data_IF_142693390096
#
_entry.id   IF_142693390096
#
_cell.length_a   1.000
_cell.length_b   1.000
_cell.length_c   1.000
_cell.angle_alpha   90.00
_cell.angle_beta   90.00
_cell.angle_gamma   90.00
#
_symmetry.space_group_name_H-M   'P 1'
#
loop_
_entity.id
_entity.type
_entity.pdbx_description
1 polymer ?
#
# COMPACT_ATOMS: atom_id res chain seq x y z
N UNK A 1 26.22 -18.50 17.47
CA UNK A 1 24.90 -19.65 16.88
C UNK A 1 23.45 -19.28 17.46
N UNK A 2 23.05 -19.54 16.33
CA UNK A 2 21.09 -19.09 16.49
C UNK A 2 20.80 -20.07 16.99
N UNK A 3 19.60 -19.99 18.27
CA UNK A 3 19.05 -20.94 19.28
C UNK A 3 17.64 -21.36 18.53
N UNK A 4 17.20 -22.40 18.73
CA UNK A 4 15.87 -22.97 17.46
C UNK A 4 15.08 -22.12 18.21
N UNK A 5 14.64 -21.81 19.31
CA UNK A 5 13.66 -20.74 19.66
C UNK A 5 13.58 -19.64 19.03
N UNK A 6 14.92 -18.91 18.77
CA UNK A 6 14.75 -18.14 18.16
C UNK A 6 14.70 -17.72 16.72
N UNK A 7 14.86 -19.15 16.14
CA UNK A 7 14.56 -19.42 14.76
C UNK A 7 13.28 -19.37 14.60
N UNK A 8 12.25 -19.99 15.55
CA UNK A 8 11.09 -20.40 15.85
C UNK A 8 10.43 -19.00 15.83
N UNK A 9 11.10 -18.26 16.44
CA UNK A 9 10.00 -16.66 17.05
C UNK A 9 10.17 -15.77 15.37
N UNK A 10 11.57 -16.09 14.98
CA UNK A 10 11.45 -15.27 13.62
C UNK A 10 10.42 -15.36 12.34
N UNK A 11 10.17 -16.98 12.55
CA UNK A 11 9.34 -17.73 11.73
C UNK A 11 7.83 -17.08 11.78
N UNK A 12 7.41 -16.75 13.11
CA UNK A 12 6.34 -16.69 13.49
C UNK A 12 5.72 -15.39 13.08
N UNK A 13 7.02 -14.29 13.69
CA UNK A 13 7.07 -12.61 12.95
C UNK A 13 6.91 -12.42 11.66
N UNK A 14 7.42 -13.88 10.75
CA UNK A 14 7.12 -13.51 9.41
C UNK A 14 6.01 -14.37 9.01
N UNK A 15 5.47 -15.06 9.32
CA UNK A 15 4.07 -15.72 9.04
C UNK A 15 3.09 -15.01 9.69
N UNK A 16 2.94 -14.44 10.56
CA UNK A 16 2.14 -13.28 11.19
C UNK A 16 1.79 -12.70 9.71
N UNK A 17 1.84 -12.15 8.86
CA UNK A 17 2.08 -11.48 7.37
C UNK A 17 0.88 -10.32 7.92
N UNK A 18 0.92 -10.01 9.27
CA UNK A 18 -0.50 -9.21 9.28
C UNK A 18 -0.44 -7.93 8.75
N UNK A 19 -0.41 -7.21 7.47
CA UNK A 19 -0.93 -5.90 7.19
C UNK A 19 -1.59 -5.49 8.48
N UNK A 20 -0.63 -4.72 9.17
CA UNK A 20 -1.29 -3.42 10.37
C UNK A 20 -1.47 -2.46 9.35
N UNK A 21 -3.20 -2.20 9.39
CA UNK A 21 -3.55 -0.78 8.89
C UNK A 21 -2.76 0.07 9.59
N UNK A 22 -1.57 0.95 8.80
CA UNK A 22 -0.98 2.20 9.75
C UNK A 22 -1.73 3.61 9.56
N UNK A 23 -2.73 3.51 9.01
CA UNK A 23 -3.48 4.62 9.18
C UNK A 23 -5.26 3.94 8.31
N UNK A 24 -6.21 4.30 9.37
CA UNK A 24 -7.61 4.18 8.49
C UNK A 24 -7.98 5.64 8.62
N UNK A 25 -8.65 5.86 6.94
CA UNK A 25 -9.20 7.42 6.88
C UNK A 25 -10.45 7.55 6.76
N UNK A 26 -11.46 6.13 6.92
CA UNK A 26 -12.73 6.13 7.28
C UNK A 26 -13.14 5.76 5.54
N UNK A 27 -14.25 6.25 5.19
CA UNK A 27 -14.93 6.27 3.40
C UNK A 27 -14.52 7.34 2.79
N UNK A 28 -14.54 7.16 1.67
CA UNK A 28 -14.03 7.65 0.49
C UNK A 28 -15.30 8.82 0.78
N UNK A 29 -15.56 10.12 0.69
CA UNK A 29 -17.00 10.86 0.30
C UNK A 29 -17.35 10.92 -0.83
N UNK A 30 -16.92 10.75 -2.00
CA UNK A 30 -17.73 10.14 -3.77
C UNK A 30 -18.39 8.70 -3.72
N UNK A 31 -17.25 8.32 -3.59
CA UNK A 31 -17.53 6.60 -3.98
C UNK A 31 -18.12 5.66 -2.95
N UNK A 32 -18.01 5.87 -1.81
CA UNK A 32 -18.40 5.43 -0.67
C UNK A 32 -17.50 4.19 0.22
N UNK A 33 -16.38 4.01 -0.56
CA UNK A 33 -15.40 2.99 -0.36
C UNK A 33 -14.18 2.88 1.09
N UNK A 34 -14.21 2.04 1.67
CA UNK A 34 -13.50 2.34 2.83
C UNK A 34 -11.65 2.34 2.44
N UNK A 35 -11.20 3.40 3.03
CA UNK A 35 -10.01 4.10 2.46
C UNK A 35 -8.56 3.69 3.68
N UNK A 36 -7.69 2.65 3.47
CA UNK A 36 -6.87 2.35 4.59
C UNK A 36 -5.44 2.59 3.51
N UNK A 37 -4.79 2.39 4.60
CA UNK A 37 -3.06 2.67 4.83
C UNK A 37 -2.57 1.75 5.50
N UNK A 38 -1.98 0.59 4.16
CA UNK A 38 -1.61 -0.50 5.07
C UNK A 38 0.11 -0.93 4.64
N UNK A 39 0.58 -1.52 5.23
CA UNK A 39 2.22 -2.17 5.01
C UNK A 39 2.31 -2.57 4.24
N UNK A 40 2.93 -2.80 2.66
CA UNK A 40 3.52 -3.76 2.24
C UNK A 40 4.25 -4.10 1.47
N UNK A 41 4.84 -5.09 0.82
CA UNK A 41 6.35 -5.74 0.25
C UNK A 41 7.12 -4.57 -0.25
N UNK A 42 6.32 -3.41 -1.35
CA UNK A 42 7.05 -2.58 -1.86
C UNK A 42 7.19 -1.42 -1.05
N UNK A 43 6.29 -1.04 0.02
CA UNK A 43 6.49 0.50 0.78
C UNK A 43 4.70 0.00 1.41
N UNK A 44 4.15 1.41 2.27
CA UNK A 44 2.88 1.81 2.37
C UNK A 44 2.15 1.75 0.95
N UNK A 45 0.85 1.43 1.19
CA UNK A 45 0.24 1.75 0.27
C UNK A 45 -1.43 2.44 0.84
N UNK A 46 -1.90 3.17 -0.28
CA UNK A 46 -3.29 3.30 0.22
C UNK A 46 -4.39 2.27 -0.48
N UNK A 47 -5.28 1.55 -0.32
CA UNK A 47 -6.56 0.93 -0.74
C UNK A 47 -7.68 1.41 -0.59
N UNK A 48 -8.76 1.37 -1.62
CA UNK A 48 -10.12 1.49 -1.71
C UNK A 48 -10.26 0.08 -1.35
N UNK A 49 -10.21 -0.58 -1.66
CA UNK A 49 -10.59 -2.49 -1.44
C UNK A 49 -11.08 -3.12 -3.40
N UNK A 50 -10.56 -2.14 -4.06
CA UNK A 50 -10.28 -2.64 -5.45
C UNK A 50 -9.57 -2.14 -6.31
N UNK A 51 -8.77 -0.75 -5.97
CA UNK A 51 -7.45 0.44 -6.42
C UNK A 51 -6.37 0.19 -5.01
N UNK A 52 -5.58 -0.06 -5.46
CA UNK A 52 -4.29 0.07 -4.56
C UNK A 52 -3.37 1.50 -5.19
N UNK A 53 -2.73 1.79 -4.05
CA UNK A 53 -2.04 3.03 -4.90
C UNK A 53 -0.87 3.35 -3.79
N UNK A 54 0.10 2.96 -4.19
CA UNK A 54 1.61 3.19 -3.41
C UNK A 54 1.82 4.26 -2.80
N UNK A 55 2.16 5.06 -2.02
CA UNK A 55 2.79 6.07 -1.51
C UNK A 55 4.10 6.25 -2.58
N UNK A 56 4.41 7.75 -2.41
CA UNK A 56 5.29 8.10 -3.20
C UNK A 56 6.71 8.08 -2.32
N UNK A 57 7.81 8.27 -2.91
CA UNK A 57 9.16 8.07 -2.11
C UNK A 57 9.19 9.44 -1.42
N UNK A 58 9.66 9.44 -0.06
CA UNK A 58 9.84 10.03 0.73
C UNK A 58 8.56 11.07 1.55
N UNK A 59 7.21 10.27 1.23
CA UNK A 59 6.52 11.07 2.08
C UNK A 59 6.07 10.08 3.39
N UNK A 60 6.14 10.24 4.20
CA UNK A 60 5.44 9.36 5.68
C UNK A 60 4.39 9.28 5.56
N UNK A 61 4.38 8.15 6.51
CA UNK A 61 2.95 7.39 6.59
C UNK A 61 1.69 8.88 7.25
N UNK A 62 2.05 9.71 8.54
CA UNK A 62 1.90 10.19 9.54
C UNK A 62 1.60 11.28 8.39
N UNK A 63 2.28 11.79 7.84
CA UNK A 63 2.20 13.40 6.34
C UNK A 63 0.83 12.67 5.44
N UNK A 64 0.22 11.62 5.67
CA UNK A 64 -0.78 11.15 4.54
C UNK A 64 -1.86 11.45 5.38
N UNK A 65 -2.95 12.57 4.48
CA UNK A 65 -3.91 12.90 5.02
C UNK A 65 -4.88 12.20 3.88
N UNK A 66 -6.29 12.46 4.03
CA UNK A 66 -7.55 11.57 3.40
C UNK A 66 -7.58 12.42 1.87
N UNK A 67 -7.47 13.75 1.43
CA UNK A 67 -6.99 13.93 0.33
C UNK A 67 -6.15 13.68 -0.53
N UNK A 68 -5.01 13.44 0.06
CA UNK A 68 -3.66 12.74 -0.72
C UNK A 68 -4.17 11.41 -0.72
N UNK A 69 -4.37 10.94 0.09
CA UNK A 69 -4.87 8.98 -0.30
C UNK A 69 -5.87 9.27 -1.39
N UNK A 70 -7.44 9.99 -1.64
CA UNK A 70 -7.78 9.79 -2.50
C UNK A 70 -7.33 10.45 -3.90
N UNK A 71 -6.70 11.48 -3.69
CA UNK A 71 -5.72 12.02 -4.98
C UNK A 71 -5.02 10.62 -5.40
N UNK A 72 -4.30 10.15 -4.67
CA UNK A 72 -3.24 8.89 -4.87
C UNK A 72 -4.09 8.01 -5.96
N UNK A 73 -5.11 7.57 -4.85
CA UNK A 73 -6.44 6.52 -5.92
C UNK A 73 -6.99 7.09 -6.77
N UNK A 74 -6.67 8.19 -7.53
CA UNK A 74 -7.81 8.85 -8.80
C UNK A 74 -6.62 8.64 -9.90
N UNK A 75 -5.31 9.40 -9.44
CA UNK A 75 -4.30 8.96 -10.13
C UNK A 75 -3.92 7.70 -10.73
N UNK A 76 -4.13 7.01 -10.43
CA UNK A 76 -3.81 5.25 -10.14
C UNK A 76 -5.08 5.15 -10.94
N UNK A 77 -6.16 5.41 -10.58
CA UNK A 77 -7.78 4.65 -11.47
C UNK A 77 -7.42 5.36 -12.64
N UNK A 78 -6.96 6.49 -13.18
CA UNK A 78 -6.53 7.42 -14.41
C UNK A 78 -5.47 6.29 -15.05
N UNK A 79 -4.18 6.23 -14.26
CA UNK A 79 -3.09 5.68 -14.88
C UNK A 79 -3.38 4.41 -15.59
N UNK A 80 -4.53 3.59 -15.25
CA UNK A 80 -4.95 2.15 -15.31
C UNK A 80 -5.69 2.07 -16.70
N UNK A 81 -6.29 3.17 -17.27
CA UNK A 81 -6.48 3.52 -18.21
C UNK A 81 -5.38 3.94 -19.66
N UNK A 82 -3.95 4.15 -18.85
CA UNK A 82 -3.32 5.26 -19.93
C UNK A 82 -1.95 3.84 -20.22
N UNK A 83 -1.93 2.96 -19.55
CA UNK A 83 -0.56 1.84 -19.82
C UNK A 83 -1.17 1.02 -20.80
N UNK A 84 -1.47 1.58 -22.07
CA UNK A 84 -0.98 0.83 -23.02
C UNK A 84 0.10 1.35 -24.38
N UNK A 85 1.14 0.71 -23.66
CA UNK A 85 2.81 1.04 -24.46
C UNK A 85 3.94 1.91 -23.59
N UNK A 86 4.70 1.28 -22.73
CA UNK A 86 6.06 1.00 -22.61
C UNK A 86 6.35 0.01 -22.96
N UNK A 87 6.55 -0.33 -24.16
CA UNK A 87 7.37 -1.89 -24.51
C UNK A 87 8.94 -1.94 -23.63
N UNK A 88 9.05 -3.48 -24.14
CA UNK A 88 10.49 -4.14 -24.04
C UNK A 88 11.00 -2.98 -24.70
N UNK A 89 12.61 -2.35 -23.48
CA UNK A 89 13.64 -2.69 -24.62
C UNK A 89 14.59 -3.40 -24.07
N UNK A 90 14.75 -4.12 -24.97
CA UNK A 90 16.00 -5.58 -24.18
C UNK A 90 17.47 -4.74 -24.93
N UNK A 91 18.41 -4.32 -24.06
CA UNK A 91 19.51 -4.27 -24.75
C UNK A 91 20.64 -5.09 -24.03
#
# INVERSE_FOLDING_TARGET
TVTLEEALGLIDAKAAGKKLPLKEFGKHPDTGMELVLLSGRYGPYVTDGKINATLPKGVEVEEVDVEMAIDLLEKKKASRGKKKGRGRSKK
#
